data_IF_865050805075
#
_entry.id   IF_865050805075
#
_cell.length_a   1.000
_cell.length_b   1.000
_cell.length_c   1.000
_cell.angle_alpha   90.00
_cell.angle_beta   90.00
_cell.angle_gamma   90.00
#
_symmetry.space_group_name_H-M   'P 1'
#
loop_
_entity.id
_entity.type
_entity.pdbx_description
1 polymer ?
#
# COMPACT_ATOMS: atom_id res chain seq x y z
N UNK A 1 -5.10 -34.74 2.94
CA UNK A 1 -4.05 -33.52 2.27
C UNK A 1 -5.02 -32.59 2.22
N UNK A 2 -6.06 -32.30 2.01
CA UNK A 2 -6.48 -30.88 1.81
C UNK A 2 -6.79 -29.88 2.91
N UNK A 3 -6.79 -29.90 4.23
CA UNK A 3 -6.36 -28.77 4.88
C UNK A 3 -5.35 -27.86 4.84
N UNK A 4 -4.06 -28.52 4.76
CA UNK A 4 -2.86 -28.13 4.49
C UNK A 4 -2.23 -26.83 3.71
N UNK A 5 -3.06 -27.53 2.20
CA UNK A 5 -3.10 -26.34 1.15
C UNK A 5 -3.88 -24.56 1.60
N UNK A 6 -4.83 -25.15 2.05
CA UNK A 6 -5.54 -23.57 2.57
C UNK A 6 -4.32 -23.12 3.75
N UNK A 7 -4.32 -23.69 4.91
CA UNK A 7 -3.02 -22.95 5.49
C UNK A 7 -2.34 -22.36 4.99
N UNK A 8 -1.37 -22.91 3.89
CA UNK A 8 0.01 -22.47 3.53
C UNK A 8 -0.55 -21.23 2.37
N UNK A 9 -1.80 -20.81 2.10
CA UNK A 9 -3.02 -20.05 1.41
C UNK A 9 -2.69 -18.95 1.84
N UNK A 10 -3.34 -19.19 3.47
CA UNK A 10 -3.79 -18.08 4.10
C UNK A 10 -2.91 -17.61 4.44
N UNK A 11 -2.05 -18.53 5.36
CA UNK A 11 -0.17 -17.75 5.88
C UNK A 11 0.70 -16.77 4.51
N UNK A 12 0.82 -17.04 3.25
CA UNK A 12 0.78 -16.81 1.78
C UNK A 12 0.19 -15.11 1.97
N UNK A 13 -1.49 -15.26 2.08
CA UNK A 13 -1.51 -13.94 1.65
C UNK A 13 -1.47 -13.24 2.91
N UNK A 14 -1.80 -13.80 4.54
CA UNK A 14 -0.95 -13.23 5.60
C UNK A 14 0.48 -12.23 5.21
N UNK A 15 0.98 -12.61 5.24
CA UNK A 15 2.57 -12.03 4.36
C UNK A 15 2.62 -11.55 3.32
N UNK A 16 1.85 -11.42 2.50
CA UNK A 16 1.62 -10.65 1.28
C UNK A 16 1.23 -9.06 1.48
N UNK A 17 0.73 -8.82 2.50
CA UNK A 17 0.09 -7.65 3.16
C UNK A 17 0.89 -6.92 3.86
N UNK A 18 1.79 -7.41 4.55
CA UNK A 18 3.14 -6.35 5.31
C UNK A 18 4.21 -6.76 4.24
N UNK A 19 4.68 -7.68 3.73
CA UNK A 19 5.27 -7.21 2.90
C UNK A 19 5.47 -6.06 1.51
N UNK A 20 3.92 -6.24 1.00
CA UNK A 20 3.95 -5.05 0.37
C UNK A 20 3.80 -3.89 0.81
N UNK A 21 3.49 -3.55 2.18
CA UNK A 21 3.87 -2.44 2.85
C UNK A 21 5.01 -1.73 2.78
N UNK A 22 5.53 -3.11 3.22
CA UNK A 22 7.24 -2.83 3.29
C UNK A 22 8.08 -2.29 1.99
N UNK A 23 7.72 -3.02 1.27
CA UNK A 23 7.90 -2.15 -0.46
C UNK A 23 7.48 -1.01 -1.41
N UNK A 24 6.31 -0.71 -0.66
CA UNK A 24 5.45 0.53 -0.42
C UNK A 24 6.64 2.17 0.16
N UNK A 25 6.59 1.45 1.25
CA UNK A 25 7.70 2.57 2.07
C UNK A 25 9.27 2.07 1.50
N UNK A 26 9.71 1.24 0.67
CA UNK A 26 10.62 1.45 0.20
C UNK A 26 10.74 2.18 -1.31
N UNK A 27 9.95 2.31 -2.27
CA UNK A 27 9.22 3.35 -3.30
C UNK A 27 9.28 4.72 -2.67
N UNK A 28 8.69 4.78 -1.55
CA UNK A 28 8.43 6.73 -0.94
C UNK A 28 10.06 6.86 -0.58
N UNK A 29 11.30 5.85 -0.22
CA UNK A 29 11.99 6.16 0.03
C UNK A 29 13.45 6.78 -1.32
N UNK A 30 12.75 5.75 -2.30
CA UNK A 30 13.40 5.97 -3.84
C UNK A 30 12.66 7.51 -4.73
N UNK A 31 11.73 7.68 -3.88
CA UNK A 31 11.13 9.07 -4.34
C UNK A 31 11.62 10.21 -3.68
N UNK A 32 11.58 10.23 -2.56
CA UNK A 32 12.43 11.28 -1.77
C UNK A 32 10.97 11.96 -1.14
N UNK A 33 10.01 11.26 -1.37
CA UNK A 33 8.61 11.52 -0.90
C UNK A 33 8.76 11.04 0.83
N UNK A 34 8.39 12.11 1.76
CA UNK A 34 7.89 11.92 2.94
C UNK A 34 6.31 10.52 3.29
N UNK A 35 7.03 9.58 3.86
CA UNK A 35 6.30 8.13 3.33
C UNK A 35 5.09 8.88 4.31
N UNK A 36 5.39 9.52 5.78
CA UNK A 36 4.32 9.32 7.21
C UNK A 36 2.97 10.44 5.95
N UNK A 37 3.64 12.14 5.76
CA UNK A 37 2.76 12.89 4.99
C UNK A 37 1.60 11.88 3.81
N UNK A 38 2.32 10.93 2.72
CA UNK A 38 1.56 10.07 1.32
C UNK A 38 0.92 8.77 2.44
N UNK A 39 1.32 8.02 3.17
CA UNK A 39 0.34 7.37 4.09
C UNK A 39 -0.94 8.09 5.43
N UNK A 40 -0.70 9.15 5.22
CA UNK A 40 -1.80 9.80 6.13
C UNK A 40 -2.74 10.13 4.58
N UNK A 41 -2.15 10.83 3.62
CA UNK A 41 -3.01 11.19 2.37
C UNK A 41 -3.85 10.39 1.98
N UNK A 42 -3.37 8.84 1.53
CA UNK A 42 -3.72 7.82 1.05
C UNK A 42 -4.69 7.09 2.40
N UNK A 43 -4.62 7.33 3.24
CA UNK A 43 -5.63 6.93 4.83
C UNK A 43 -6.74 7.64 4.33
N UNK A 44 -6.70 8.74 4.01
CA UNK A 44 -7.65 9.98 4.24
C UNK A 44 -8.71 9.79 3.21
N UNK A 45 -7.83 9.62 1.35
CA UNK A 45 -8.06 9.37 0.36
C UNK A 45 -8.94 8.14 0.03
N UNK A 46 -8.77 7.33 0.80
CA UNK A 46 -8.67 5.55 -0.10
C UNK A 46 -10.56 5.15 0.74
N UNK A 47 -10.79 5.91 1.58
CA UNK A 47 -12.25 5.86 1.70
C UNK A 47 -13.26 6.59 1.12
N UNK A 48 -12.89 7.87 0.36
CA UNK A 48 -13.42 8.87 -0.40
C UNK A 48 -13.26 7.64 -2.36
N UNK A 49 -12.35 7.30 -2.22
CA UNK A 49 -11.80 6.93 -3.88
C UNK A 49 -12.21 5.56 -3.93
N UNK A 50 -12.78 5.29 -5.54
CA UNK A 50 -13.46 4.19 -5.56
C UNK A 50 -12.38 3.43 -5.92
N UNK A 51 -12.65 2.06 -6.02
CA UNK A 51 -11.47 1.00 -6.37
C UNK A 51 -10.86 1.07 -7.32
N UNK A 52 -11.47 1.73 -8.81
CA UNK A 52 -10.97 1.68 -9.70
C UNK A 52 -10.18 3.13 -10.02
N UNK A 53 -10.06 3.95 -8.79
CA UNK A 53 -8.95 5.00 -8.99
C UNK A 53 -7.81 4.84 -7.80
N UNK A 54 -7.77 3.42 -7.30
CA UNK A 54 -6.45 3.54 -6.50
C UNK A 54 -5.60 3.63 -6.76
N UNK A 55 -4.89 3.27 -7.71
CA UNK A 55 -3.71 3.71 -8.21
C UNK A 55 -3.75 5.10 -8.56
N UNK A 56 -4.11 6.19 -8.52
CA UNK A 56 -4.04 7.21 -8.11
C UNK A 56 -3.49 8.09 -7.08
N UNK A 57 -3.38 7.06 -5.80
CA UNK A 57 -3.16 7.07 -4.60
C UNK A 57 -1.59 6.54 -4.39
N UNK A 58 -0.91 6.09 -5.22
CA UNK A 58 0.68 5.05 -5.19
C UNK A 58 1.22 6.73 -4.99
N UNK A 59 2.44 6.76 -4.79
CA UNK A 59 3.62 7.68 -4.31
C UNK A 59 3.91 7.98 -5.29
N UNK A 60 3.62 7.47 -6.60
CA UNK A 60 4.52 8.38 -8.11
C UNK A 60 3.59 9.12 -8.36
N UNK A 61 1.99 9.17 -8.46
CA UNK A 61 0.82 10.01 -8.93
C UNK A 61 0.82 11.27 -7.68
N UNK A 62 1.46 10.94 -6.51
CA UNK A 62 0.95 12.03 -5.45
C UNK A 62 1.98 13.29 -5.24
N UNK A 63 2.06 14.18 -5.78
CA UNK A 63 3.25 15.46 -5.55
C UNK A 63 2.82 15.95 -4.09
N UNK A 64 3.81 15.76 -3.31
CA UNK A 64 3.87 16.91 -1.98
C UNK A 64 3.44 17.83 -1.95
N UNK A 65 2.06 18.15 -1.88
CA UNK A 65 1.20 19.89 -2.12
C UNK A 65 2.03 20.63 -0.52
N UNK A 66 2.61 20.99 -1.16
CA UNK A 66 4.24 22.32 -0.31
C UNK A 66 2.46 23.50 0.24
N UNK A 67 2.31 22.87 1.08
CA UNK A 67 1.31 23.85 2.25
C UNK A 67 1.91 24.32 2.97
#
# INVERSE_FOLDING_TARGET
MSSIRTYINMSLQSGKRPAMMYSLFGVCKVLDKNPERWLCYVLKHIDSTPEDKIYTLLPEFWEDEEQ
#
